data_IF_868941475760
#
_entry.id   IF_868941475760
#
_cell.length_a   1.000
_cell.length_b   1.000
_cell.length_c   1.000
_cell.angle_alpha   90.00
_cell.angle_beta   90.00
_cell.angle_gamma   90.00
#
_symmetry.space_group_name_H-M   'P 1'
#
loop_
_entity.id
_entity.type
_entity.pdbx_description
1 polymer ?
#
# COMPACT_ATOMS: atom_id res chain seq x y z
N UNK A 1 0.29 5.58 -16.72
CA UNK A 1 -0.25 5.00 -16.30
C UNK A 1 0.20 3.45 -15.13
N UNK A 2 0.58 2.81 -14.45
CA UNK A 2 0.25 1.55 -14.14
C UNK A 2 -0.06 1.12 -12.60
N UNK A 3 -1.07 0.07 -13.03
CA UNK A 3 -1.73 -0.37 -11.62
C UNK A 3 -1.25 -1.97 -10.84
N UNK A 4 -0.61 -1.73 -9.90
CA UNK A 4 -0.11 -3.23 -9.49
C UNK A 4 -0.89 -3.38 -8.25
N UNK A 5 -1.48 -4.53 -8.52
CA UNK A 5 -2.47 -5.15 -7.18
C UNK A 5 -1.41 -5.68 -6.24
N UNK A 6 -1.35 -5.09 -4.94
CA UNK A 6 -0.78 -5.89 -3.89
C UNK A 6 -1.77 -6.68 -3.13
N UNK A 7 -2.63 -6.43 -2.78
CA UNK A 7 -3.60 -7.59 -1.90
C UNK A 7 -5.00 -7.26 -2.78
N UNK A 8 -5.95 -8.34 -2.24
CA UNK A 8 -7.34 -8.47 -2.80
C UNK A 8 -8.03 -8.67 -1.89
N UNK A 9 -7.52 -9.40 -1.19
CA UNK A 9 -8.58 -10.44 0.02
C UNK A 9 -9.12 -9.36 1.42
N UNK A 10 -10.27 -9.85 1.90
CA UNK A 10 -10.43 -9.71 3.06
C UNK A 10 -11.15 -10.42 4.25
N UNK A 11 -11.48 -10.61 4.88
CA UNK A 11 -11.02 -9.61 6.44
C UNK A 11 -9.45 -9.79 6.78
N UNK A 12 -9.20 -10.77 6.64
CA UNK A 12 -7.60 -10.91 7.18
C UNK A 12 -7.02 -11.79 5.26
N UNK A 13 -5.22 -11.55 5.50
CA UNK A 13 -4.86 -12.27 4.10
C UNK A 13 -4.86 -13.43 4.38
N UNK A 14 -4.39 -14.17 3.50
CA UNK A 14 -4.36 -15.51 3.42
C UNK A 14 -2.78 -15.88 2.47
N UNK A 15 -2.09 -16.94 2.97
CA UNK A 15 -0.97 -17.37 2.28
C UNK A 15 -0.56 -17.09 0.68
N UNK A 16 -1.57 -16.82 0.13
CA UNK A 16 -0.96 -16.49 -0.86
C UNK A 16 -1.52 -14.90 -1.82
N UNK A 17 -2.65 -14.40 -0.59
CA UNK A 17 -2.65 -12.94 -0.78
C UNK A 17 -2.89 -12.36 0.60
N UNK A 18 -2.38 -10.92 0.13
CA UNK A 18 -2.41 -9.99 0.95
C UNK A 18 -3.92 -9.18 1.46
N UNK A 19 -4.47 -8.08 2.85
CA UNK A 19 -5.77 -7.41 2.43
C UNK A 19 -5.31 -6.43 1.64
N UNK A 20 -6.78 -6.01 0.97
CA UNK A 20 -6.52 -5.08 0.32
C UNK A 20 -5.60 -3.76 -0.10
N UNK A 21 -4.73 -3.64 -1.13
CA UNK A 21 -3.92 -2.48 -1.64
C UNK A 21 -3.39 -2.31 -2.75
N UNK A 22 -3.87 -1.51 -3.49
CA UNK A 22 -3.27 -1.06 -5.12
C UNK A 22 -2.40 -0.21 -4.83
N UNK A 23 -1.38 -0.17 -5.63
CA UNK A 23 -0.74 1.01 -6.03
C UNK A 23 -1.09 1.16 -7.69
N UNK A 24 -0.84 2.67 -7.48
CA UNK A 24 -0.80 3.64 -8.88
C UNK A 24 0.23 4.30 -9.14
N UNK A 25 1.32 3.52 -10.21
CA UNK A 25 2.42 4.68 -10.65
C UNK A 25 1.69 5.74 -11.88
N UNK A 26 1.85 6.93 -11.18
CA UNK A 26 1.52 7.95 -12.59
C UNK A 26 2.88 8.64 -12.84
N UNK A 27 3.64 7.85 -14.09
CA UNK A 27 5.09 7.51 -14.93
C UNK A 27 5.23 9.08 -15.28
N UNK A 28 4.01 9.49 -15.48
CA UNK A 28 4.34 11.29 -16.40
C UNK A 28 4.46 12.20 -14.96
N UNK A 29 3.95 12.27 -13.95
CA UNK A 29 3.82 13.37 -12.94
C UNK A 29 5.09 12.79 -12.06
N UNK A 30 5.35 11.55 -11.99
CA UNK A 30 5.89 10.48 -10.90
C UNK A 30 5.55 10.70 -9.22
N UNK A 31 4.19 10.37 -9.70
CA UNK A 31 3.17 10.66 -8.42
C UNK A 31 2.79 8.86 -8.35
N UNK A 32 2.93 8.89 -7.33
CA UNK A 32 2.03 7.33 -6.52
C UNK A 32 1.15 7.08 -5.46
N UNK A 33 -0.17 6.52 -5.92
CA UNK A 33 -1.53 6.82 -4.95
C UNK A 33 -1.76 5.36 -4.70
N UNK A 34 -1.65 4.91 -3.18
CA UNK A 34 -2.13 3.96 -2.31
C UNK A 34 -3.37 4.02 -2.27
N UNK A 35 -4.13 3.13 -2.33
CA UNK A 35 -5.56 3.22 -2.49
C UNK A 35 -5.86 1.47 -1.65
N UNK A 36 -6.27 1.64 -0.11
CA UNK A 36 -6.05 1.27 0.81
C UNK A 36 -4.79 0.55 1.33
N UNK A 37 -4.42 -0.24 2.26
CA UNK A 37 -3.57 -0.01 2.85
C UNK A 37 -3.25 -1.15 3.92
N UNK A 38 -3.99 -2.26 3.34
CA UNK A 38 -4.08 -3.56 4.57
C UNK A 38 -2.95 -4.71 4.81
N UNK A 39 -3.31 -5.54 5.67
CA UNK A 39 -2.29 -6.49 6.16
C UNK A 39 -1.17 -7.28 4.59
N UNK A 40 -0.09 -6.77 5.02
CA UNK A 40 0.91 -7.64 4.55
C UNK A 40 1.15 -7.18 3.06
N UNK A 41 0.54 -5.74 2.44
CA UNK A 41 0.82 -5.23 1.38
C UNK A 41 2.43 -4.70 0.98
N UNK A 42 2.71 -4.06 2.05
CA UNK A 42 4.58 -3.55 2.67
C UNK A 42 5.34 -4.70 1.88
N UNK A 43 5.03 -5.82 1.97
CA UNK A 43 5.68 -6.83 1.77
C UNK A 43 6.24 -6.77 -0.28
N UNK A 44 5.43 -6.58 -0.96
CA UNK A 44 5.71 -6.27 -1.62
C UNK A 44 6.03 -5.03 -2.38
N UNK A 45 5.64 -4.04 -1.81
CA UNK A 45 6.34 -2.69 -1.90
C UNK A 45 8.32 -2.19 -1.71
N UNK A 46 8.03 -1.24 -2.60
CA UNK A 46 10.01 -1.27 -3.17
C UNK A 46 10.13 -0.16 -1.83
N UNK A 47 10.86 0.00 -1.09
CA UNK A 47 11.66 0.87 -0.29
C UNK A 47 12.99 1.35 -0.51
N UNK A 48 13.21 2.38 -0.40
CA UNK A 48 12.35 4.11 -0.31
C UNK A 48 11.93 4.38 -1.04
N UNK A 49 11.84 3.78 -2.56
CA UNK A 49 11.53 4.19 -3.77
C UNK A 49 9.95 4.35 -3.58
N UNK A 50 9.33 3.46 -3.46
CA UNK A 50 7.77 3.46 -3.07
C UNK A 50 6.93 4.91 -1.85
N UNK A 51 8.07 4.70 -1.45
CA UNK A 51 8.00 6.01 -0.24
C UNK A 51 7.92 7.72 -0.61
N UNK A 52 8.47 7.81 -2.09
CA UNK A 52 8.15 9.11 -2.52
C UNK A 52 7.32 9.09 -3.32
N UNK A 53 7.09 10.76 -2.96
CA UNK A 53 5.50 10.86 -3.78
C UNK A 53 4.37 10.38 -3.71
N UNK A 54 4.19 9.64 -2.64
CA UNK A 54 3.18 8.74 -2.13
C UNK A 54 2.08 9.43 -1.54
N UNK A 55 0.96 9.47 -1.97
CA UNK A 55 -0.76 9.82 -1.64
C UNK A 55 -1.33 8.00 -0.98
N UNK A 56 -1.44 8.24 0.27
CA UNK A 56 -2.52 7.12 0.94
C UNK A 56 -3.62 7.65 0.70
N UNK A 57 -4.68 6.60 0.31
CA UNK A 57 -6.17 7.25 0.51
C UNK A 57 -7.01 5.52 0.76
N UNK A 58 -7.83 5.97 2.10
CA UNK A 58 -7.98 4.90 2.58
C UNK A 58 -9.72 5.02 2.44
N UNK A 59 -10.11 4.21 1.88
CA UNK A 59 -11.60 3.60 1.84
C UNK A 59 -12.36 3.76 2.64
N UNK A 60 -12.16 2.98 4.14
CA UNK A 60 -12.47 2.92 5.03
C UNK A 60 -11.59 2.89 6.17
N UNK A 61 -11.87 2.84 7.76
CA UNK A 61 -11.09 2.85 8.63
C UNK A 61 -11.62 1.37 9.38
N UNK A 62 -11.64 0.19 8.55
CA UNK A 62 -11.80 -1.20 9.13
C UNK A 62 -10.04 -1.57 9.25
N UNK A 63 -9.58 -2.49 10.20
CA UNK A 63 -8.28 -2.60 10.41
C UNK A 63 -7.60 -3.48 8.90
N UNK A 64 -8.54 -3.88 8.09
CA UNK A 64 -7.93 -4.93 6.89
C UNK A 64 -7.76 -3.74 5.88
N UNK A 65 -7.76 -3.06 6.37
CA UNK A 65 -7.88 -1.37 5.17
C UNK A 65 -6.57 -0.78 5.27
N UNK A 66 -6.26 -0.70 6.51
CA UNK A 66 -5.28 0.42 6.88
C UNK A 66 -3.95 -0.42 8.03
N UNK A 67 -3.80 -2.27 8.04
CA UNK A 67 -3.03 -2.29 9.10
C UNK A 67 -1.84 -2.35 8.55
N UNK A 68 -1.27 -2.20 7.97
CA UNK A 68 -0.17 -1.53 7.49
C UNK A 68 0.29 -0.01 6.99
N UNK A 69 -0.48 0.46 7.39
CA UNK A 69 -0.18 2.22 7.54
C UNK A 69 1.04 2.19 8.71
N UNK A 70 1.56 1.99 9.31
CA UNK A 70 1.96 2.16 10.95
C UNK A 70 3.36 1.52 10.14
N UNK A 71 3.55 0.85 9.42
CA UNK A 71 4.75 -0.14 8.89
C UNK A 71 5.22 0.61 7.90
N UNK A 72 4.07 1.64 7.05
CA UNK A 72 4.83 2.46 6.26
C UNK A 72 5.51 3.88 6.64
N UNK A 73 4.60 4.18 8.06
CA UNK A 73 4.82 5.28 8.61
C UNK A 73 6.42 4.96 9.23
N UNK A 74 6.53 4.32 9.77
CA UNK A 74 7.76 3.90 10.17
C UNK A 74 9.12 3.82 9.29
N UNK A 75 8.18 3.40 7.81
CA UNK A 75 9.98 3.21 6.96
C UNK A 75 10.05 4.73 6.74
N UNK A 76 9.05 5.41 6.44
CA UNK A 76 9.23 7.17 6.18
C UNK A 76 10.07 7.43 7.47
N UNK A 77 9.81 7.37 8.43
CA UNK A 77 11.00 7.33 9.56
C UNK A 77 12.49 7.37 9.32
N UNK A 78 12.52 5.37 9.12
CA UNK A 78 13.89 5.19 8.57
C UNK A 78 14.58 6.13 7.47
N UNK A 79 13.67 5.87 6.55
CA UNK A 79 14.27 6.55 4.86
C UNK A 79 14.01 7.74 4.68
#
# INVERSE_FOLDING_TARGET
MILKILGSISPYPKADNNCVGYLIYDTDNNQKILLDCGNGITRLMKFPSDLENLTIILSHLHKDHYADLSAIAYASYVY
#
